data_IF_898672754059
#
_entry.id   IF_898672754059
#
_cell.length_a   1.000
_cell.length_b   1.000
_cell.length_c   1.000
_cell.angle_alpha   90.00
_cell.angle_beta   90.00
_cell.angle_gamma   90.00
#
_symmetry.space_group_name_H-M   'P 1'
#
loop_
_entity.id
_entity.type
_entity.pdbx_description
1 polymer ?
#
# COMPACT_ATOMS: atom_id res chain seq x y z
N UNK A 1 -27.50 -7.69 10.51
CA UNK A 1 -26.39 -7.83 9.95
C UNK A 1 -25.63 -8.52 10.95
N UNK A 2 -25.20 -9.78 10.84
CA UNK A 2 -24.25 -10.36 11.83
C UNK A 2 -23.15 -9.76 11.52
N UNK A 3 -22.08 -9.18 12.86
CA UNK A 3 -20.57 -8.43 12.42
C UNK A 3 -19.91 -8.85 13.64
N UNK A 4 -20.35 -10.24 14.41
CA UNK A 4 -19.81 -10.74 15.40
C UNK A 4 -17.94 -10.69 15.33
N UNK A 5 -17.86 -11.13 13.59
CA UNK A 5 -16.30 -11.79 13.91
C UNK A 5 -15.86 -10.63 12.91
N UNK A 6 -14.83 -9.98 13.10
CA UNK A 6 -14.23 -8.69 12.53
C UNK A 6 -12.72 -8.96 12.79
N UNK A 7 -12.45 -8.01 11.17
CA UNK A 7 -10.81 -8.10 11.38
C UNK A 7 -10.44 -6.72 10.23
N UNK A 8 -9.44 -6.58 10.24
CA UNK A 8 -8.69 -5.27 9.26
C UNK A 8 -7.18 -5.74 8.86
N UNK A 9 -8.01 -6.34 7.53
CA UNK A 9 -6.53 -7.01 7.22
C UNK A 9 -5.31 -6.00 6.25
N UNK A 10 -4.14 -5.90 6.47
CA UNK A 10 -3.26 -4.60 6.48
C UNK A 10 -2.27 -5.16 5.40
N UNK A 11 -2.51 -5.21 4.41
CA UNK A 11 -1.25 -5.22 3.15
C UNK A 11 -0.12 -4.25 3.32
N UNK A 12 0.74 -4.58 4.04
CA UNK A 12 2.31 -4.24 3.70
C UNK A 12 3.29 -4.25 2.23
N UNK A 13 3.69 -3.30 2.13
CA UNK A 13 4.54 -3.44 1.04
C UNK A 13 5.51 -2.04 1.16
N UNK A 14 6.75 -1.78 0.39
CA UNK A 14 7.30 -0.75 -0.14
C UNK A 14 7.21 -0.58 -1.26
N UNK A 15 7.28 0.96 -1.48
CA UNK A 15 7.55 1.51 -2.70
C UNK A 15 8.52 2.05 -3.40
N UNK A 16 9.20 2.00 -4.29
CA UNK A 16 10.49 2.19 -5.16
C UNK A 16 10.26 3.71 -4.94
N UNK A 17 9.29 4.32 -5.54
CA UNK A 17 9.20 5.43 -5.33
C UNK A 17 9.64 6.60 -4.39
N UNK A 18 10.39 5.79 -3.13
CA UNK A 18 10.74 6.41 -2.28
C UNK A 18 12.20 6.82 -2.40
N UNK A 19 12.58 6.58 -3.37
CA UNK A 19 14.45 7.29 -3.74
C UNK A 19 14.19 8.48 -4.62
N UNK A 20 13.02 8.99 -4.99
CA UNK A 20 12.66 10.50 -5.56
C UNK A 20 12.52 11.20 -3.95
N UNK A 21 12.79 10.86 -3.29
CA UNK A 21 12.92 11.92 -1.50
C UNK A 21 11.70 12.15 -0.99
N UNK A 22 10.36 11.52 -1.38
CA UNK A 22 8.97 12.26 -1.97
C UNK A 22 8.65 11.58 0.37
N UNK A 23 9.28 10.83 1.11
CA UNK A 23 9.19 10.65 2.41
C UNK A 23 9.64 11.31 2.98
N UNK A 24 9.81 11.85 4.38
CA UNK A 24 10.50 12.00 5.59
C UNK A 24 11.36 10.26 6.41
N UNK A 25 10.71 9.62 5.85
CA UNK A 25 10.74 8.52 6.56
C UNK A 25 11.68 7.23 5.45
N UNK A 26 12.20 6.39 6.15
CA UNK A 26 13.11 5.54 5.15
C UNK A 26 12.41 4.50 4.92
N UNK A 27 12.41 3.82 4.14
CA UNK A 27 11.58 2.18 3.57
C UNK A 27 11.97 1.15 5.31
N UNK A 28 12.94 1.36 5.92
CA UNK A 28 12.95 0.27 7.04
C UNK A 28 11.67 0.84 7.97
N UNK A 29 11.06 1.36 7.89
CA UNK A 29 9.83 1.76 8.92
C UNK A 29 8.92 0.56 8.40
N UNK A 30 8.66 0.49 7.61
CA UNK A 30 7.49 -0.30 6.93
C UNK A 30 7.41 -1.42 7.28
N UNK A 31 8.49 -1.90 7.63
CA UNK A 31 9.35 -3.51 8.20
C UNK A 31 9.39 -3.46 9.82
N UNK A 32 9.24 -2.43 10.42
CA UNK A 32 8.99 -1.99 11.40
C UNK A 32 7.36 -1.99 12.33
N UNK A 33 7.06 -1.28 11.58
CA UNK A 33 5.67 -1.02 11.61
C UNK A 33 4.91 -2.40 11.38
N UNK A 34 5.25 -2.92 10.27
CA UNK A 34 4.63 -4.72 10.14
C UNK A 34 4.86 -5.33 11.38
N UNK A 35 6.20 -5.59 12.16
CA UNK A 35 6.56 -6.62 12.67
C UNK A 35 5.83 -5.78 14.08
N UNK A 36 5.31 -4.89 14.66
CA UNK A 36 4.90 -4.38 15.74
C UNK A 36 3.89 -4.67 15.39
N UNK A 37 2.82 -4.45 14.12
CA UNK A 37 1.41 -4.77 13.99
C UNK A 37 1.44 -6.84 14.60
N UNK A 38 2.45 -7.27 13.88
CA UNK A 38 2.56 -8.63 14.16
C UNK A 38 3.00 -9.60 15.90
N UNK A 39 3.63 -8.48 16.16
CA UNK A 39 3.62 -8.22 18.02
C UNK A 39 2.26 -7.92 18.35
N UNK A 40 1.27 -7.18 18.17
CA UNK A 40 0.07 -6.72 18.51
C UNK A 40 0.26 -5.13 19.15
N UNK A 41 1.42 -4.24 19.15
CA UNK A 41 1.87 -3.33 19.31
C UNK A 41 1.89 -1.99 19.08
N UNK A 42 1.69 -2.11 17.70
CA UNK A 42 1.40 -1.00 17.17
C UNK A 42 -0.23 -0.27 17.50
N UNK A 43 -0.14 1.02 16.77
CA UNK A 43 -1.77 2.06 17.00
C UNK A 43 -2.71 1.62 15.94
N UNK A 44 -2.79 0.58 15.38
CA UNK A 44 -4.08 0.00 14.79
C UNK A 44 -4.52 -0.98 15.66
N UNK A 45 -3.11 -2.00 16.29
CA UNK A 45 -3.66 -3.12 16.86
C UNK A 45 -4.42 -2.63 18.44
N UNK A 46 -4.10 -1.26 18.74
CA UNK A 46 -4.74 -1.17 20.05
C UNK A 46 -5.89 -0.52 19.91
N UNK A 47 -6.23 0.34 18.80
CA UNK A 47 -7.60 1.10 17.88
C UNK A 47 -8.64 -0.32 18.06
N UNK A 48 -7.75 -1.60 17.51
CA UNK A 48 -8.81 -2.46 17.02
C UNK A 48 -9.19 -3.24 18.33
N UNK A 49 -7.92 -3.22 18.85
CA UNK A 49 -8.42 -4.66 20.51
C UNK A 49 -9.91 -3.68 21.49
N UNK A 50 -10.09 -2.50 20.77
CA UNK A 50 -11.04 -1.74 21.61
C UNK A 50 -12.07 -1.45 20.73
N UNK A 51 -12.29 -1.56 19.70
CA UNK A 51 -13.48 -1.77 18.65
C UNK A 51 -13.78 -3.64 18.63
N UNK A 52 -13.04 -4.35 19.23
CA UNK A 52 -12.94 -5.95 19.15
C UNK A 52 -13.15 -6.51 17.57
N UNK A 53 -11.87 -6.14 17.26
CA UNK A 53 -11.20 -5.98 15.64
C UNK A 53 -9.94 -6.79 15.85
N UNK A 54 -9.71 -7.74 15.11
CA UNK A 54 -8.77 -8.50 14.50
C UNK A 54 -7.80 -7.47 13.73
N UNK A 55 -6.38 -7.55 14.06
CA UNK A 55 -5.17 -7.20 13.02
C UNK A 55 -4.75 -7.87 12.07
N UNK A 56 -4.57 -8.44 10.73
CA UNK A 56 -4.09 -9.35 10.12
C UNK A 56 -3.24 -8.53 9.27
N UNK A 57 -1.70 -8.32 9.69
CA UNK A 57 -0.67 -7.77 9.37
C UNK A 57 0.11 -8.89 7.87
N UNK A 58 -0.22 -8.31 6.51
CA UNK A 58 0.56 -9.04 5.14
C UNK A 58 1.29 -8.68 4.84
N UNK A 59 2.33 -9.51 4.19
CA UNK A 59 3.55 -9.23 3.56
C UNK A 59 3.33 -9.44 2.46
N UNK A 60 2.73 -8.13 1.37
CA UNK A 60 3.15 -8.30 -0.28
C UNK A 60 4.28 -7.89 -0.61
N UNK A 61 4.59 -7.25 0.22
CA UNK A 61 5.86 -6.79 -0.72
C UNK A 61 6.60 -5.77 -0.01
N UNK A 62 7.09 -6.07 1.28
CA UNK A 62 8.49 -5.52 2.37
C UNK A 62 9.53 -5.84 1.21
N UNK A 63 10.80 -4.56 1.53
CA UNK A 63 11.65 -5.10 1.13
C UNK A 63 12.69 -5.70 1.49
N UNK A 64 12.66 -6.87 2.44
CA UNK A 64 13.60 -7.82 3.45
C UNK A 64 13.58 -8.92 2.91
N UNK A 65 14.25 -9.65 3.39
CA UNK A 65 14.37 -10.86 2.93
C UNK A 65 13.41 -11.76 4.08
N UNK A 66 12.84 -12.66 3.93
CA UNK A 66 11.68 -13.03 5.12
C UNK A 66 10.71 -12.05 5.32
N UNK A 67 10.00 -12.33 5.72
CA UNK A 67 8.69 -11.84 6.79
C UNK A 67 8.75 -11.50 8.19
N UNK A 68 8.58 -10.18 8.66
CA UNK A 68 8.52 -10.24 9.79
C UNK A 68 7.28 -11.14 10.95
N UNK A 69 7.79 -11.95 11.88
CA UNK A 69 7.26 -12.53 12.61
C UNK A 69 5.52 -11.92 13.37
N UNK A 70 5.02 -12.97 12.48
CA UNK A 70 3.43 -12.21 13.29
C UNK A 70 2.78 -11.84 11.72
N UNK A 71 3.20 -11.75 10.96
CA UNK A 71 3.22 -10.74 9.57
C UNK A 71 3.07 -12.41 8.44
N UNK A 72 1.60 -12.45 7.93
CA UNK A 72 1.80 -13.20 6.97
C UNK A 72 2.22 -13.52 5.88
N UNK A 73 3.11 -14.34 5.47
CA UNK A 73 4.00 -14.22 4.15
C UNK A 73 3.65 -14.24 3.10
N UNK A 74 3.24 -13.67 2.28
CA UNK A 74 2.70 -13.56 0.91
C UNK A 74 2.97 -12.51 0.20
N UNK A 75 4.70 -12.64 -0.03
CA UNK A 75 4.75 -11.21 -0.92
C UNK A 75 5.24 -11.52 -2.32
N UNK A 76 4.76 -10.66 -3.06
CA UNK A 76 4.98 -10.93 -4.56
C UNK A 76 6.51 -10.77 -4.98
N UNK A 77 7.18 -9.82 -4.34
CA UNK A 77 8.28 -9.13 -5.00
C UNK A 77 8.83 -8.19 -3.70
N UNK A 78 10.16 -7.99 -3.69
CA UNK A 78 10.60 -7.13 -2.64
C UNK A 78 11.00 -5.45 -3.22
N UNK A 79 9.26 -4.90 -2.46
CA UNK A 79 9.30 -3.45 -2.73
C UNK A 79 9.04 -3.30 -4.33
N UNK A 80 7.92 -2.37 -4.91
CA UNK A 80 7.67 -2.08 -6.41
C UNK A 80 9.17 -1.50 -7.00
N UNK A 81 9.15 -1.56 -8.23
CA UNK A 81 9.98 -0.16 -8.64
C UNK A 81 9.89 0.95 -8.64
N UNK A 82 10.73 1.80 -9.38
CA UNK A 82 10.40 3.36 -8.89
C UNK A 82 9.77 3.72 -10.58
N UNK A 83 8.27 4.40 -10.59
CA UNK A 83 6.88 4.36 -11.20
C UNK A 83 7.74 6.07 -12.27
N UNK A 84 8.82 6.13 -11.60
CA UNK A 84 9.37 7.49 -12.92
C UNK A 84 10.58 6.98 -13.55
N UNK A 85 11.20 5.97 -13.72
CA UNK A 85 11.95 4.84 -14.41
C UNK A 85 11.42 3.71 -15.12
N UNK A 86 10.77 2.96 -14.50
CA UNK A 86 10.07 2.07 -15.37
C UNK A 86 8.57 1.62 -14.40
N UNK A 87 7.49 0.73 -14.88
CA UNK A 87 6.38 0.38 -14.48
C UNK A 87 6.73 -0.38 -13.38
N UNK A 88 5.77 0.22 -12.26
CA UNK A 88 6.06 -0.12 -10.50
C UNK A 88 6.10 -1.45 -10.61
N UNK A 89 5.41 -2.40 -10.96
CA UNK A 89 5.09 -4.08 -11.35
C UNK A 89 4.93 -4.18 -12.88
N UNK A 90 4.88 -5.57 -12.80
CA UNK A 90 4.77 -6.32 -13.99
C UNK A 90 3.37 -6.64 -14.36
N UNK A 91 2.56 -7.08 -15.08
CA UNK A 91 1.02 -7.77 -14.97
C UNK A 91 0.51 -8.60 -14.10
N UNK A 92 1.98 -9.80 -14.43
CA UNK A 92 1.93 -11.08 -13.68
C UNK A 92 2.11 -10.71 -12.47
N UNK A 93 3.13 -9.44 -11.34
CA UNK A 93 3.25 -9.37 -10.54
C UNK A 93 1.57 -8.93 -9.58
N UNK A 94 0.97 -7.82 -10.78
CA UNK A 94 -0.07 -6.90 -10.18
C UNK A 94 -1.12 -7.97 -10.02
N UNK A 95 -1.30 -9.10 -11.02
CA UNK A 95 -2.21 -10.27 -10.87
C UNK A 95 -2.22 -10.99 -9.73
N UNK A 96 -1.03 -11.41 -9.58
CA UNK A 96 -0.47 -12.58 -8.35
C UNK A 96 -1.00 -11.40 -6.88
N UNK A 97 -0.64 -9.94 -6.96
CA UNK A 97 -1.11 -9.42 -5.81
C UNK A 97 -2.75 -9.67 -5.60
N UNK A 98 -3.35 -9.31 -6.59
CA UNK A 98 -5.08 -9.49 -6.83
C UNK A 98 -5.28 -10.94 -6.17
N UNK A 99 -4.64 -11.83 -6.68
CA UNK A 99 -4.77 -12.98 -6.55
C UNK A 99 -4.94 -13.65 -4.98
N UNK A 100 -3.72 -13.00 -4.31
CA UNK A 100 -3.49 -13.04 -2.52
C UNK A 100 -4.56 -12.27 -2.39
N UNK A 101 -4.86 -10.93 -2.50
CA UNK A 101 -5.96 -10.89 -1.92
C UNK A 101 -7.14 -11.49 -1.70
N UNK A 102 -7.79 -11.45 -3.16
CA UNK A 102 -8.99 -12.70 -3.03
C UNK A 102 -8.90 -14.09 -2.36
N UNK A 103 -7.60 -14.43 -2.25
CA UNK A 103 -7.72 -16.26 -1.60
C UNK A 103 -7.75 -16.06 -0.05
N UNK A 104 -7.03 -14.75 0.12
CA UNK A 104 -7.67 -14.12 2.03
C UNK A 104 -8.44 -13.82 1.89
N UNK A 105 -9.44 -13.14 1.21
CA UNK A 105 -10.95 -12.78 1.55
C UNK A 105 -11.58 -14.06 1.75
N UNK A 106 -11.56 -15.23 0.69
CA UNK A 106 -12.15 -16.35 0.54
C UNK A 106 -12.01 -17.29 2.10
N UNK A 107 -10.54 -17.50 2.60
CA UNK A 107 -10.31 -18.26 3.53
C UNK A 107 -10.88 -17.45 5.05
N UNK A 108 -11.12 -16.17 5.27
CA UNK A 108 -11.34 -15.07 6.27
C UNK A 108 -12.63 -15.86 6.48
N UNK A 109 -13.90 -15.62 5.08
CA UNK A 109 -14.80 -16.05 5.02
C UNK A 109 -14.71 -17.04 5.19
N UNK A 110 -14.25 -18.28 5.45
CA UNK A 110 -15.00 -20.00 5.78
C UNK A 110 -14.45 -19.94 7.53
N UNK A 111 -13.49 -18.99 7.50
CA UNK A 111 -13.17 -19.22 8.85
C UNK A 111 -13.92 -18.19 9.57
N UNK A 112 -14.87 -17.95 9.30
CA UNK A 112 -16.25 -17.21 9.80
C UNK A 112 -16.35 -15.97 10.42
N UNK A 113 -14.91 -14.95 9.62
CA UNK A 113 -15.19 -14.03 8.98
C UNK A 113 -16.63 -12.97 8.84
N UNK A 114 -17.17 -11.99 9.40
CA UNK A 114 -17.99 -11.20 8.64
C UNK A 114 -18.34 -10.23 8.14
N UNK A 115 -17.09 -9.29 8.49
CA UNK A 115 -16.61 -7.76 7.94
C UNK A 115 -14.81 -7.89 8.21
N UNK A 116 -14.87 -7.71 7.21
CA UNK A 116 -13.37 -7.09 6.77
C UNK A 116 -12.98 -5.87 6.32
N UNK A 117 -12.09 -5.02 7.35
CA UNK A 117 -11.51 -4.10 6.86
C UNK A 117 -10.45 -4.13 5.74
N UNK A 118 -9.78 -3.12 4.74
CA UNK A 118 -9.04 -2.98 4.41
C UNK A 118 -7.96 -1.61 5.18
N UNK A 119 -6.42 -2.40 5.03
CA UNK A 119 -5.60 -1.09 5.27
C UNK A 119 -4.21 -1.39 4.45
N UNK A 120 -3.59 -0.51 4.49
CA UNK A 120 -2.26 -0.50 4.18
C UNK A 120 -0.94 -0.12 5.00
N UNK A 121 -0.13 -0.37 4.60
CA UNK A 121 1.21 0.07 5.42
C UNK A 121 2.71 0.14 4.51
N UNK A 122 3.04 1.22 3.92
CA UNK A 122 4.31 1.31 2.70
C UNK A 122 4.57 2.64 3.07
N UNK A 123 5.73 2.72 3.27
CA UNK A 123 6.39 4.17 3.11
C UNK A 123 6.20 4.35 1.80
N UNK A 124 6.03 6.10 1.12
CA UNK A 124 5.80 6.05 -0.11
C UNK A 124 4.32 6.10 -0.50
N UNK A 125 3.68 5.15 -0.11
CA UNK A 125 2.37 4.50 -0.17
C UNK A 125 1.01 5.82 -1.04
N UNK A 126 1.03 7.33 0.03
CA UNK A 126 0.46 7.89 -0.31
C UNK A 126 0.82 9.03 -1.79
N UNK A 127 2.07 9.06 -1.95
CA UNK A 127 2.63 9.35 -3.80
C UNK A 127 1.89 8.43 -4.20
N UNK A 128 2.18 6.92 -4.38
CA UNK A 128 1.64 5.78 -5.55
C UNK A 128 -0.09 6.13 -5.57
N UNK A 129 -0.63 6.03 -4.09
CA UNK A 129 -2.33 6.57 -4.21
C UNK A 129 -2.44 7.60 -4.97
N UNK A 130 -1.57 8.60 -4.89
CA UNK A 130 -2.34 9.90 -5.51
C UNK A 130 -2.34 9.80 -6.99
N UNK A 131 -1.01 8.92 -7.74
CA UNK A 131 -0.90 8.93 -8.92
C UNK A 131 -1.85 8.53 -9.34
N UNK A 132 -2.24 6.68 -9.04
CA UNK A 132 -3.61 6.26 -9.03
C UNK A 132 -4.84 7.04 -9.32
N UNK A 133 -4.91 7.85 -7.95
CA UNK A 133 -6.02 8.49 -7.89
C UNK A 133 -6.40 9.99 -9.36
N UNK A 134 -5.06 10.57 -9.37
CA UNK A 134 -5.17 11.25 -10.69
C UNK A 134 -5.38 10.92 -11.70
N UNK A 135 -4.77 9.81 -11.94
CA UNK A 135 -5.31 8.61 -14.07
C UNK A 135 -6.57 8.57 -13.60
N UNK A 136 -7.15 7.98 -12.72
CA UNK A 136 -8.27 6.99 -12.82
C UNK A 136 -9.55 8.36 -12.69
N UNK A 137 -9.13 9.15 -12.08
CA UNK A 137 -10.02 10.37 -11.93
C UNK A 137 -9.77 11.32 -13.50
N UNK A 138 -8.81 10.89 -14.21
CA UNK A 138 -8.60 12.17 -14.67
C UNK A 138 -8.39 13.50 -14.03
N UNK A 139 -7.67 13.81 -12.86
CA UNK A 139 -7.73 15.16 -12.44
C UNK A 139 -5.90 15.70 -12.13
N UNK A 140 -6.02 16.98 -11.84
CA UNK A 140 -4.47 17.81 -11.56
C UNK A 140 -4.30 16.97 -10.42
N UNK A 141 -2.95 16.46 -10.16
CA UNK A 141 -2.07 15.80 -8.97
C UNK A 141 -2.58 16.62 -8.18
N UNK A 142 -2.11 18.17 -8.05
CA UNK A 142 -2.38 18.93 -7.44
C UNK A 142 -3.57 18.88 -6.40
N UNK A 143 -4.54 18.36 -7.12
CA UNK A 143 -6.06 18.78 -6.22
C UNK A 143 -5.95 17.43 -5.49
N UNK A 144 -5.16 16.39 -5.56
CA UNK A 144 -5.58 15.15 -4.58
C UNK A 144 -4.11 14.91 -3.59
N UNK A 145 -2.68 15.63 -4.38
CA UNK A 145 -1.63 15.18 -3.61
C UNK A 145 -1.63 15.51 -2.26
N UNK A 146 -1.30 15.16 -1.22
CA UNK A 146 -1.25 15.00 0.26
C UNK A 146 0.04 15.09 0.64
N UNK A 147 0.24 16.31 1.60
CA UNK A 147 0.83 15.95 2.42
C UNK A 147 2.14 14.66 3.20
N UNK A 148 0.69 13.84 2.55
CA UNK A 148 1.18 12.31 3.68
C UNK A 148 1.14 12.25 5.02
N UNK A 149 3.00 12.28 5.62
CA UNK A 149 3.25 11.88 6.86
C UNK A 149 3.88 13.11 7.78
N UNK A 150 3.68 14.45 6.65
CA UNK A 150 4.12 16.00 7.57
C UNK A 150 5.01 16.52 6.71
N UNK A 151 5.40 16.03 5.22
CA UNK A 151 5.67 16.55 4.18
C UNK A 151 5.80 18.45 4.68
N UNK A 152 7.45 18.90 4.13
CA UNK A 152 7.21 20.43 4.41
C UNK A 152 6.75 20.78 2.73
N UNK A 153 6.21 22.07 2.64
CA UNK A 153 5.70 22.57 1.11
C UNK A 153 6.58 22.95 0.18
N UNK A 154 7.88 22.81 0.71
CA UNK A 154 8.93 22.48 -0.74
C UNK A 154 9.10 21.15 -1.24
N UNK A 155 8.66 20.03 -0.06
CA UNK A 155 8.86 18.60 -0.34
C UNK A 155 7.42 18.05 -1.04
N UNK A 156 6.49 18.77 -0.66
CA UNK A 156 4.79 18.28 -1.36
C UNK A 156 4.87 18.69 -2.28
N UNK A 157 5.50 20.25 -3.24
CA UNK A 157 5.49 20.19 -4.89
C UNK A 157 6.40 19.50 -5.23
N UNK A 158 7.21 18.79 -4.47
CA UNK A 158 8.59 17.95 -5.55
C UNK A 158 7.48 16.20 -5.24
N UNK A 159 6.87 15.90 -4.68
CA UNK A 159 5.86 14.93 -4.45
C UNK A 159 4.79 14.97 -5.62
N UNK A 160 4.48 16.29 -5.64
CA UNK A 160 3.68 15.94 -7.03
C UNK A 160 3.88 16.63 -8.27
N UNK A 161 5.40 16.73 -8.49
CA UNK A 161 6.06 17.04 -9.47
C UNK A 161 6.46 15.40 -9.79
N UNK A 162 6.54 14.69 -9.03
CA UNK A 162 6.73 13.21 -9.01
C UNK A 162 5.61 12.28 -9.77
N UNK A 163 4.54 12.79 -9.28
CA UNK A 163 3.25 12.10 -9.70
C UNK A 163 2.83 12.58 -11.19
N UNK A 164 3.10 13.48 -11.30
CA UNK A 164 3.12 14.42 -12.57
C UNK A 164 3.84 13.74 -13.78
N UNK A 165 5.24 13.35 -13.49
CA UNK A 165 6.01 12.77 -14.24
C UNK A 165 5.77 11.20 -14.55
N UNK A 166 5.05 10.39 -13.22
CA UNK A 166 4.84 9.16 -14.29
C UNK A 166 3.91 8.72 -14.20
N UNK A 167 2.45 9.84 -14.21
CA UNK A 167 1.77 9.65 -15.18
C UNK A 167 1.49 10.06 -16.42
N UNK A 168 2.78 11.15 -16.78
CA UNK A 168 3.26 11.44 -18.23
C UNK A 168 3.66 10.36 -18.97
N UNK A 169 4.99 9.82 -17.65
CA UNK A 169 5.59 8.87 -18.64
C UNK A 169 5.13 6.90 -19.15
N UNK A 170 3.79 7.16 -18.19
CA UNK A 170 3.27 6.16 -18.80
C UNK A 170 1.50 6.22 -19.45
N UNK A 171 1.63 7.22 -19.95
CA UNK A 171 0.64 8.00 -20.44
C UNK A 171 -0.87 7.47 -19.93
N UNK A 172 -1.03 7.68 -18.60
CA UNK A 172 -2.11 6.69 -17.37
C UNK A 172 -3.36 7.40 -17.46
N UNK A 173 -3.32 8.68 -18.06
CA UNK A 173 -4.67 9.18 -18.35
C UNK A 173 -5.45 8.63 -19.63
N UNK A 174 -5.07 8.14 -20.23
CA UNK A 174 -5.48 7.28 -21.49
C UNK A 174 -5.64 6.04 -21.42
N UNK A 175 -4.63 5.35 -20.12
CA UNK A 175 -4.53 3.48 -19.78
C UNK A 175 -6.42 3.44 -19.01
N UNK A 176 -6.08 1.97 -19.20
CA UNK A 176 -7.20 1.31 -18.42
C UNK A 176 -6.80 1.05 -17.13
N UNK A 177 -7.85 0.78 -16.00
CA UNK A 177 -7.54 0.65 -14.55
C UNK A 177 -6.47 -0.22 -14.51
N UNK A 178 -6.14 -1.79 -14.91
CA UNK A 178 -5.05 -2.40 -14.66
C UNK A 178 -3.48 -1.91 -15.05
N UNK A 179 -3.82 -1.50 -16.11
CA UNK A 179 -2.29 -0.57 -17.01
C UNK A 179 -2.54 0.13 -15.86
N UNK A 180 -2.72 1.49 -14.70
CA UNK A 180 -2.65 2.32 -14.08
C UNK A 180 -2.11 1.38 -12.78
N UNK A 181 -2.73 0.07 -12.66
CA UNK A 181 -2.25 -0.22 -11.40
C UNK A 181 -1.00 -1.19 -11.60
N UNK A 182 -0.20 -1.48 -12.63
CA UNK A 182 0.61 -1.86 -12.78
C UNK A 182 1.94 -0.64 -13.20
N UNK A 183 1.81 0.41 -13.65
CA UNK A 183 2.58 1.89 -13.35
C UNK A 183 2.80 2.39 -12.18
#
# INVERSE_FOLDING_TARGET
LDISRKAVVVMCADNGIVEEKISQSGQDVTAKVAAAMGRGTSSVCRMAKAAGVEVIPVDIGINEEGSPEGVLPCKVRRGTRNFIKERAMTEQETLAAIEIGMELAKRLAHEGYKLLATGEMGIGNTTTSSAVAAALLSCDPKEITGKGAGLSDTALLRKIAVVEEGIQMHELYQADAFDVLCA
#
